data_IF_840558185666
#
_entry.id   IF_840558185666
#
_cell.length_a   1.000
_cell.length_b   1.000
_cell.length_c   1.000
_cell.angle_alpha   90.00
_cell.angle_beta   90.00
_cell.angle_gamma   90.00
#
_symmetry.space_group_name_H-M   'P 1'
#
loop_
_entity.id
_entity.type
_entity.pdbx_description
1 polymer ?
#
# COMPACT_ATOMS: atom_id res chain seq x y z
N UNK A 1 -30.95 -24.98 13.65
CA UNK A 1 -30.03 -24.30 14.59
C UNK A 1 -30.72 -22.72 13.86
N UNK A 2 -30.25 -22.64 12.72
CA UNK A 2 -30.58 -21.22 12.11
C UNK A 2 -32.17 -20.83 12.26
N UNK A 3 -33.16 -21.46 12.35
CA UNK A 3 -34.20 -21.90 12.51
C UNK A 3 -34.70 -21.21 13.67
N UNK A 4 -33.93 -21.44 15.09
CA UNK A 4 -34.31 -21.40 16.31
C UNK A 4 -33.88 -19.37 16.84
N UNK A 5 -32.90 -18.82 15.88
CA UNK A 5 -32.34 -18.01 16.17
C UNK A 5 -32.48 -16.63 15.24
N UNK A 6 -33.72 -16.91 14.36
CA UNK A 6 -34.03 -15.67 13.49
C UNK A 6 -34.34 -14.39 13.94
N UNK A 7 -34.63 -13.98 15.38
CA UNK A 7 -34.11 -12.63 15.68
C UNK A 7 -32.76 -12.25 15.95
N UNK A 8 -32.03 -13.05 15.87
CA UNK A 8 -30.63 -12.77 15.98
C UNK A 8 -29.68 -12.10 14.95
N UNK A 9 -30.36 -12.81 13.84
CA UNK A 9 -30.21 -12.66 12.15
C UNK A 9 -30.47 -11.06 12.17
N UNK A 10 -32.38 -10.72 12.23
CA UNK A 10 -32.74 -9.30 12.85
C UNK A 10 -31.62 -8.37 13.04
N UNK A 11 -31.26 -8.29 14.32
CA UNK A 11 -30.35 -7.53 14.80
C UNK A 11 -28.61 -7.29 13.94
N UNK A 12 -28.32 -8.64 13.65
CA UNK A 12 -27.03 -8.72 13.36
C UNK A 12 -26.69 -8.31 11.79
N UNK A 13 -28.02 -8.55 10.41
CA UNK A 13 -27.73 -7.71 9.17
C UNK A 13 -27.55 -6.28 9.54
N UNK A 14 -28.72 -5.34 10.12
CA UNK A 14 -28.26 -3.74 10.04
C UNK A 14 -26.75 -3.88 10.95
N UNK A 15 -26.19 -4.72 11.75
CA UNK A 15 -25.15 -4.32 12.50
C UNK A 15 -24.06 -4.41 11.60
N UNK A 16 -24.02 -5.69 10.68
CA UNK A 16 -22.99 -5.96 9.49
C UNK A 16 -23.23 -4.75 8.52
N UNK A 17 -24.34 -4.33 8.09
CA UNK A 17 -24.25 -3.00 7.09
C UNK A 17 -23.31 -2.02 7.75
N UNK A 18 -23.70 -1.80 8.96
CA UNK A 18 -22.95 -0.43 9.88
C UNK A 18 -21.48 -0.67 9.49
N UNK A 19 -21.27 -1.81 10.34
CA UNK A 19 -19.47 -2.26 10.26
C UNK A 19 -18.91 -2.09 8.67
N UNK A 20 -19.37 -2.60 7.41
CA UNK A 20 -19.24 -2.50 6.07
C UNK A 20 -18.90 -1.09 5.89
N UNK A 21 -20.20 -0.06 6.03
CA UNK A 21 -20.11 1.40 5.77
C UNK A 21 -18.70 1.82 7.02
N UNK A 22 -18.33 1.34 7.76
CA UNK A 22 -17.64 1.91 8.77
C UNK A 22 -16.04 1.28 8.07
N UNK A 23 -16.15 0.50 7.78
CA UNK A 23 -14.79 0.12 6.85
C UNK A 23 -14.83 0.71 5.44
N UNK A 24 -15.80 1.00 4.75
CA UNK A 24 -15.70 1.40 3.43
C UNK A 24 -15.07 2.59 3.18
N UNK A 25 -15.68 3.48 4.65
CA UNK A 25 -15.48 5.11 4.78
C UNK A 25 -13.72 5.17 5.21
N UNK A 26 -13.20 4.77 5.64
CA UNK A 26 -12.01 4.03 6.35
C UNK A 26 -11.04 3.86 5.62
N UNK A 27 -11.54 2.62 4.39
CA UNK A 27 -10.32 2.29 3.02
C UNK A 27 -10.27 3.63 2.15
N UNK A 28 -11.50 3.79 1.75
CA UNK A 28 -11.28 5.34 0.62
C UNK A 28 -10.17 6.54 1.91
N UNK A 29 -10.70 6.62 2.81
CA UNK A 29 -9.38 7.24 3.23
C UNK A 29 -8.44 7.46 3.72
N UNK A 30 -7.71 5.81 3.96
CA UNK A 30 -6.73 5.16 4.04
C UNK A 30 -6.06 4.41 2.87
N UNK A 31 -6.40 4.46 1.71
CA UNK A 31 -5.97 4.30 0.73
C UNK A 31 -5.03 5.41 -0.25
N UNK A 32 -6.38 6.67 0.36
CA UNK A 32 -6.09 7.90 -0.68
C UNK A 32 -4.08 8.20 0.07
N UNK A 33 -4.53 8.77 1.66
CA UNK A 33 -3.51 8.67 2.57
C UNK A 33 -1.85 8.07 2.43
N UNK A 34 -1.96 7.17 2.45
CA UNK A 34 -1.14 5.60 2.54
C UNK A 34 -0.60 5.32 1.33
N UNK A 35 -1.34 5.43 0.11
CA UNK A 35 -0.47 5.37 -1.04
C UNK A 35 0.53 6.72 -1.18
N UNK A 36 0.26 7.74 -0.93
CA UNK A 36 0.40 9.02 -1.51
C UNK A 36 1.72 9.24 -0.27
N UNK A 37 1.97 8.72 0.93
CA UNK A 37 2.72 9.14 1.64
C UNK A 37 3.97 8.05 2.02
N UNK A 38 3.38 6.84 1.98
CA UNK A 38 4.51 5.86 2.40
C UNK A 38 5.52 5.18 1.58
N UNK A 39 5.00 5.86 0.28
CA UNK A 39 5.85 5.32 -0.81
C UNK A 39 6.63 6.57 -1.32
N UNK A 40 6.38 7.41 -0.68
CA UNK A 40 7.39 8.47 -0.95
C UNK A 40 8.36 8.76 0.11
N UNK A 41 7.97 8.85 1.14
CA UNK A 41 8.65 8.86 3.00
C UNK A 41 9.69 7.57 2.77
N UNK A 42 9.63 6.46 2.77
CA UNK A 42 10.66 5.53 2.75
C UNK A 42 11.70 5.32 1.84
N UNK A 43 11.16 5.87 0.34
CA UNK A 43 12.13 6.32 -0.27
C UNK A 43 13.26 7.29 -0.60
N UNK A 44 12.68 8.39 -0.17
CA UNK A 44 13.51 9.58 0.38
C UNK A 44 14.46 9.01 1.51
N UNK A 45 13.88 8.46 2.59
CA UNK A 45 14.88 8.07 3.58
C UNK A 45 16.14 7.31 2.66
N UNK A 46 15.90 6.25 2.54
CA UNK A 46 16.67 5.41 1.55
C UNK A 46 18.10 5.59 0.77
N UNK A 47 17.11 6.58 -0.31
CA UNK A 47 17.68 7.54 -1.60
C UNK A 47 18.82 7.85 -0.50
N UNK A 48 18.16 9.00 0.66
CA UNK A 48 19.73 9.98 0.84
C UNK A 48 20.82 9.68 1.96
N UNK A 49 20.38 8.22 2.70
CA UNK A 49 21.44 6.97 2.96
C UNK A 49 22.08 7.07 1.74
N UNK A 50 21.89 6.52 0.59
CA UNK A 50 22.58 6.20 -0.41
C UNK A 50 23.52 7.46 -1.09
N UNK A 51 22.73 8.27 -1.08
CA UNK A 51 23.57 9.51 -1.75
C UNK A 51 24.77 9.77 -0.37
N UNK A 52 24.07 9.99 1.01
CA UNK A 52 25.59 10.72 1.90
C UNK A 52 26.27 8.99 2.21
N UNK A 53 26.31 7.53 1.51
CA UNK A 53 26.96 6.90 1.16
C UNK A 53 28.26 7.28 -0.29
N UNK A 54 27.60 7.37 -0.92
CA UNK A 54 28.58 8.20 -2.16
C UNK A 54 28.84 9.23 -1.93
N UNK A 55 28.53 10.05 -1.40
CA UNK A 55 29.72 11.22 -0.81
C UNK A 55 30.42 11.75 0.03
N UNK A 56 30.16 10.50 0.89
CA UNK A 56 30.93 10.45 2.44
C UNK A 56 32.15 11.24 2.46
N UNK A 57 33.09 11.54 1.69
CA UNK A 57 35.05 11.65 1.89
C UNK A 57 34.49 13.17 1.10
N UNK A 58 33.78 14.10 0.74
CA UNK A 58 33.24 15.12 0.55
C UNK A 58 32.43 15.78 1.68
N UNK A 59 31.64 15.11 2.49
CA UNK A 59 30.55 15.67 3.51
C UNK A 59 31.51 15.72 4.94
N UNK A 60 32.69 14.66 4.95
CA UNK A 60 33.98 14.85 5.73
C UNK A 60 35.09 15.80 5.66
N UNK A 61 35.32 16.30 4.21
CA UNK A 61 36.32 16.98 4.01
C UNK A 61 35.67 18.72 4.10
N UNK A 62 34.38 18.84 4.26
CA UNK A 62 33.75 20.29 4.38
C UNK A 62 32.98 20.43 5.76
N UNK A 63 33.53 18.95 6.34
CA UNK A 63 32.93 18.67 7.90
C UNK A 63 31.32 19.03 8.66
N UNK A 64 30.45 18.50 7.37
CA UNK A 64 29.23 19.11 7.19
C UNK A 64 28.13 17.73 7.62
N UNK A 65 29.01 16.92 8.37
CA UNK A 65 28.23 15.37 9.03
C UNK A 65 27.25 15.29 9.88
N UNK A 66 27.28 16.41 11.16
CA UNK A 66 26.29 17.11 12.04
C UNK A 66 24.66 17.19 11.31
N UNK A 67 24.77 17.73 9.94
CA UNK A 67 23.72 18.48 9.11
C UNK A 67 23.09 17.31 8.70
N UNK A 68 24.19 16.44 7.70
CA UNK A 68 23.79 15.50 7.07
C UNK A 68 23.22 14.71 7.94
N UNK A 69 23.51 14.30 9.47
CA UNK A 69 22.78 13.51 10.30
C UNK A 69 21.82 13.74 10.47
N UNK A 70 21.01 14.95 11.62
CA UNK A 70 20.00 15.79 11.42
C UNK A 70 19.25 15.40 10.58
N UNK A 71 19.15 15.94 9.21
CA UNK A 71 18.66 15.51 8.05
C UNK A 71 18.21 14.63 7.93
N UNK A 72 18.80 13.36 8.29
CA UNK A 72 18.12 11.74 8.05
C UNK A 72 17.36 11.70 9.60
N UNK A 73 17.52 11.79 10.36
CA UNK A 73 16.71 11.83 11.57
C UNK A 73 15.69 12.50 11.03
N UNK A 74 14.96 13.49 10.86
CA UNK A 74 14.12 14.15 10.14
C UNK A 74 13.49 13.43 9.35
N UNK A 75 14.02 12.68 8.13
CA UNK A 75 13.40 11.99 7.62
C UNK A 75 12.81 10.89 8.62
N UNK A 76 13.71 9.91 9.55
CA UNK A 76 13.69 8.83 9.86
C UNK A 76 11.81 9.50 10.69
N UNK A 77 12.10 10.67 11.55
CA UNK A 77 11.12 10.92 12.17
C UNK A 77 10.06 10.94 11.80
N UNK A 78 10.05 11.53 10.25
CA UNK A 78 8.99 11.88 9.56
C UNK A 78 8.00 10.39 8.92
N UNK A 79 8.94 9.49 8.64
CA UNK A 79 8.71 8.24 8.41
C UNK A 79 7.59 7.61 9.54
N UNK A 80 8.70 7.42 10.73
CA UNK A 80 7.40 6.77 11.89
C UNK A 80 6.33 7.28 12.17
N UNK A 81 6.30 8.78 12.46
CA UNK A 81 5.38 9.43 12.75
C UNK A 81 4.21 9.11 11.78
N UNK A 82 4.12 9.10 10.12
CA UNK A 82 3.65 8.55 9.26
C UNK A 82 2.83 7.05 10.17
N UNK A 83 3.90 6.37 9.78
CA UNK A 83 3.60 5.29 10.41
C UNK A 83 3.14 4.44 11.91
N UNK A 84 2.88 5.66 12.74
CA UNK A 84 2.30 5.75 14.10
C UNK A 84 0.47 6.03 13.20
N UNK A 85 0.63 7.01 12.65
CA UNK A 85 -1.09 8.11 12.41
C UNK A 85 -1.39 6.28 11.57
N UNK A 86 -0.62 5.81 10.60
CA UNK A 86 -1.21 4.78 9.93
C UNK A 86 -1.88 3.57 10.76
N UNK A 87 -1.41 3.53 11.80
CA UNK A 87 -1.70 2.27 13.16
C UNK A 87 -2.81 3.08 13.72
N UNK A 88 -2.69 4.31 14.10
CA UNK A 88 -3.64 4.89 14.68
C UNK A 88 -4.78 4.91 14.35
N UNK A 89 -5.14 5.44 13.00
CA UNK A 89 -6.08 4.85 11.68
C UNK A 89 -6.82 3.97 12.27
N UNK A 90 -6.07 2.70 11.92
CA UNK A 90 -5.98 1.19 12.10
C UNK A 90 -6.83 0.51 13.36
N UNK A 91 -6.41 1.42 14.33
CA UNK A 91 -6.59 0.81 15.97
C UNK A 91 -8.33 1.38 15.89
N UNK A 92 -8.13 2.68 15.78
CA UNK A 92 -9.87 3.63 15.64
C UNK A 92 -10.90 3.13 14.81
N UNK A 93 -10.59 1.98 13.70
CA UNK A 93 -11.73 1.60 12.98
C UNK A 93 -11.71 0.26 13.93
N UNK A 94 -10.49 0.00 14.38
CA UNK A 94 -11.01 -1.71 15.01
C UNK A 94 -11.77 -1.38 16.23
N UNK A 95 -11.54 -0.30 16.93
CA UNK A 95 -12.05 0.27 18.34
C UNK A 95 -13.75 -0.02 17.98
N UNK A 96 -14.11 1.15 16.94
CA UNK A 96 -15.36 1.73 16.35
C UNK A 96 -16.61 0.12 15.95
N UNK A 97 -15.33 -0.53 15.53
CA UNK A 97 -16.40 -1.76 15.19
C UNK A 97 -16.47 -2.87 15.95
N UNK A 98 -15.67 -2.94 16.94
CA UNK A 98 -15.59 -3.78 18.52
C UNK A 98 -16.86 -3.14 19.13
N UNK A 99 -16.98 -2.02 19.26
CA UNK A 99 -17.82 -1.38 19.72
C UNK A 99 -19.19 -1.50 19.30
N UNK A 100 -19.73 -1.24 18.08
CA UNK A 100 -20.83 -1.93 17.04
C UNK A 100 -21.06 -2.93 17.63
N UNK A 101 -20.28 -4.28 17.83
CA UNK A 101 -20.83 -5.89 18.37
C UNK A 101 -20.60 -5.61 19.57
N UNK A 102 -20.37 -4.92 20.08
CA UNK A 102 -20.20 -5.20 21.72
C UNK A 102 -21.75 -4.83 22.07
N UNK A 103 -22.08 -3.81 21.36
CA UNK A 103 -23.74 -3.21 21.41
C UNK A 103 -24.68 -4.41 20.72
N UNK A 104 -24.20 -4.81 19.81
CA UNK A 104 -25.73 -6.27 18.72
C UNK A 104 -25.23 -6.69 19.88
N UNK A 105 -24.44 -7.09 20.55
CA UNK A 105 -24.20 -8.89 21.65
C UNK A 105 -24.91 -8.16 22.88
N UNK A 106 -25.25 -7.13 23.20
CA UNK A 106 -25.55 -6.62 24.31
C UNK A 106 -27.21 -6.27 24.13
N UNK A 107 -27.67 -5.72 22.53
CA UNK A 107 -29.25 -5.97 22.48
C UNK A 107 -29.57 -6.92 22.25
N UNK A 108 -28.92 -8.36 21.65
CA UNK A 108 -29.22 -9.49 21.63
C UNK A 108 -29.59 -10.34 22.72
N UNK A 109 -28.81 -10.02 23.70
CA UNK A 109 -28.71 -10.88 25.27
C UNK A 109 -30.17 -10.19 26.14
N UNK A 110 -30.27 -8.94 25.59
CA UNK A 110 -31.17 -8.05 26.48
C UNK A 110 -32.48 -8.91 25.65
N UNK A 111 -32.89 -8.80 24.70
CA UNK A 111 -34.04 -9.32 23.87
C UNK A 111 -34.36 -10.75 24.03
N UNK A 112 -32.90 -11.80 24.25
CA UNK A 112 -32.92 -13.36 25.01
C UNK A 112 -33.93 -13.24 25.97
N UNK A 113 -33.71 -12.19 26.83
CA UNK A 113 -34.11 -12.34 28.73
C UNK A 113 -35.38 -11.68 28.44
N UNK A 114 -35.86 -11.31 27.88
CA UNK A 114 -37.20 -10.23 27.31
C UNK A 114 -38.42 -11.73 26.92
N UNK A 115 -37.70 -12.43 26.42
CA UNK A 115 -38.40 -13.41 25.65
C UNK A 115 -39.58 -14.56 26.64
N UNK A 116 -40.54 -14.70 26.41
CA UNK A 116 -41.49 -15.55 28.03
C UNK A 116 -40.89 -16.90 27.93
N UNK A 117 -41.23 -17.13 29.55
CA UNK A 117 -40.16 -18.62 29.61
C UNK A 117 -40.96 -19.50 28.84
N UNK A 118 -40.55 -20.39 28.06
CA UNK A 118 -41.28 -21.78 27.56
C UNK A 118 -41.06 -21.39 25.53
N UNK A 119 -40.33 -20.38 25.13
CA UNK A 119 -40.15 -20.14 23.63
C UNK A 119 -38.82 -21.08 23.65
N UNK A 120 -38.06 -20.31 24.18
CA UNK A 120 -36.43 -20.87 23.54
C UNK A 120 -36.06 -22.19 24.87
N UNK A 121 -35.04 -23.13 24.72
CA UNK A 121 -34.66 -23.64 25.60
C UNK A 121 -33.39 -22.59 26.51
N UNK A 122 -32.69 -22.85 27.82
CA UNK A 122 -31.83 -21.63 28.51
C UNK A 122 -30.59 -22.24 27.86
N UNK A 123 -30.38 -23.75 27.49
CA UNK A 123 -29.18 -24.34 26.94
C UNK A 123 -28.95 -23.54 25.40
N UNK A 124 -29.71 -23.32 24.50
CA UNK A 124 -29.48 -22.74 23.11
C UNK A 124 -29.23 -21.25 23.66
N UNK A 125 -29.84 -20.96 24.36
CA UNK A 125 -29.36 -19.56 24.57
C UNK A 125 -28.27 -19.34 25.35
N UNK A 126 -27.43 -19.69 26.10
CA UNK A 126 -25.97 -19.95 26.37
C UNK A 126 -24.80 -20.68 25.19
N UNK A 127 -25.94 -21.43 24.06
CA UNK A 127 -25.01 -21.71 23.14
C UNK A 127 -24.99 -20.82 22.08
N UNK A 128 -25.62 -20.01 21.96
CA UNK A 128 -25.95 -19.09 20.98
C UNK A 128 -25.03 -17.87 21.28
N UNK A 129 -25.14 -17.49 22.60
CA UNK A 129 -24.26 -16.23 22.91
C UNK A 129 -22.62 -16.83 22.41
N UNK A 130 -22.34 -17.71 23.11
CA UNK A 130 -21.05 -18.36 23.54
C UNK A 130 -20.43 -17.96 21.94
N UNK A 131 -21.45 -18.89 20.88
CA UNK A 131 -20.94 -18.48 19.08
C UNK A 131 -20.77 -16.86 18.73
N UNK A 132 -22.21 -15.66 19.28
CA UNK A 132 -21.39 -14.71 18.89
C UNK A 132 -20.27 -14.08 19.47
N UNK A 133 -19.88 -14.32 20.42
CA UNK A 133 -18.97 -14.07 21.19
C UNK A 133 -17.52 -14.42 20.56
N UNK A 134 -17.62 -15.44 20.05
CA UNK A 134 -16.38 -16.39 19.73
C UNK A 134 -16.42 -15.60 17.77
N UNK A 135 -17.80 -15.50 17.34
CA UNK A 135 -17.74 -14.77 15.81
C UNK A 135 -17.39 -13.26 16.03
N UNK A 136 -17.52 -12.60 17.36
CA UNK A 136 -17.03 -11.17 17.23
C UNK A 136 -15.78 -10.89 17.05
N UNK A 137 -14.64 -11.82 17.68
CA UNK A 137 -13.72 -11.98 17.76
C UNK A 137 -13.10 -12.02 16.82
N UNK A 138 -13.43 -13.27 15.51
CA UNK A 138 -12.76 -13.85 14.33
C UNK A 138 -13.10 -12.39 13.54
N UNK A 139 -13.99 -11.61 13.77
CA UNK A 139 -14.51 -10.85 12.41
C UNK A 139 -13.39 -9.43 12.82
N UNK A 140 -13.09 -9.50 14.42
CA UNK A 140 -12.28 -8.23 14.44
C UNK A 140 -10.64 -8.79 13.35
N UNK A 141 -10.66 -10.13 13.75
CA UNK A 141 -9.50 -10.70 13.26
C UNK A 141 -9.28 -10.36 11.61
N UNK A 142 -10.33 -10.73 11.16
CA UNK A 142 -10.60 -10.33 10.26
C UNK A 142 -10.52 -9.40 9.28
N UNK A 143 -11.13 -7.93 9.64
CA UNK A 143 -11.49 -7.12 9.58
C UNK A 143 -9.29 -6.76 9.84
N UNK A 144 -8.80 -6.62 10.27
CA UNK A 144 -7.09 -6.83 10.27
C UNK A 144 -6.47 -7.28 9.45
N UNK A 145 -6.83 -8.36 9.22
CA UNK A 145 -6.25 -8.89 7.92
C UNK A 145 -6.94 -8.22 6.81
N UNK A 146 -8.42 -7.84 6.30
CA UNK A 146 -8.54 -7.27 5.32
C UNK A 146 -8.21 -5.51 4.90
N UNK A 147 -7.75 -5.54 5.83
CA UNK A 147 -6.91 -3.90 6.09
C UNK A 147 -5.42 -3.99 5.57
N UNK A 148 -4.88 -5.10 6.35
CA UNK A 148 -3.18 -5.54 6.06
C UNK A 148 -3.47 -6.01 4.09
N UNK A 149 -4.07 -6.93 3.56
CA UNK A 149 -4.24 -7.56 2.53
C UNK A 149 -4.56 -5.85 1.68
N UNK A 150 -5.44 -5.52 1.89
CA UNK A 150 -5.30 -4.21 1.19
C UNK A 150 -4.19 -2.86 0.92
N UNK A 151 -3.65 -2.98 2.28
CA UNK A 151 -2.37 -2.60 2.01
C UNK A 151 -1.32 -3.23 1.13
N UNK A 152 -1.35 -4.55 1.23
CA UNK A 152 -0.22 -5.13 0.29
C UNK A 152 -0.96 -5.01 -1.06
N UNK A 153 -1.86 -5.15 -1.33
CA UNK A 153 -2.04 -4.89 -2.80
C UNK A 153 -1.89 -3.60 -3.66
N UNK A 154 -1.75 -2.62 -2.97
CA UNK A 154 -0.87 -1.30 -3.25
C UNK A 154 0.79 -1.74 -4.02
N UNK A 155 1.27 -2.70 -3.61
CA UNK A 155 2.86 -2.85 -3.63
C UNK A 155 2.19 -3.54 -5.09
N UNK A 156 1.69 -4.68 -5.22
CA UNK A 156 1.18 -5.23 -6.56
C UNK A 156 0.76 -4.39 -7.64
N UNK A 157 -0.48 -3.26 -6.91
CA UNK A 157 -0.28 -2.07 -8.40
C UNK A 157 0.68 -1.65 -8.57
N UNK A 158 1.82 -1.15 -7.75
CA UNK A 158 3.19 -0.47 -8.73
C UNK A 158 3.81 -1.32 -9.20
N UNK A 159 4.29 -3.01 -8.81
CA UNK A 159 4.36 -3.87 -9.75
C UNK A 159 4.18 -4.03 -11.02
N UNK A 160 2.77 -3.70 -10.98
CA UNK A 160 1.76 -3.96 -12.60
C UNK A 160 2.24 -2.54 -13.59
N UNK A 161 2.19 -1.60 -12.32
CA UNK A 161 2.84 0.14 -13.66
C UNK A 161 4.08 -0.39 -13.74
N UNK A 162 5.11 -0.80 -13.51
CA UNK A 162 6.45 -1.06 -13.99
C UNK A 162 6.18 -1.85 -15.02
N UNK A 163 5.63 -3.09 -14.98
CA UNK A 163 5.34 -4.27 -15.87
C UNK A 163 4.41 -3.18 -17.14
N UNK A 164 4.20 -2.34 -17.16
CA UNK A 164 3.40 -1.16 -18.23
C UNK A 164 4.43 -0.93 -19.10
N UNK A 165 5.25 -0.43 -18.27
CA UNK A 165 6.20 0.51 -19.04
C UNK A 165 6.50 0.22 -20.59
N UNK A 166 7.07 0.76 -21.48
CA UNK A 166 7.40 0.75 -22.77
C UNK A 166 8.54 -0.42 -22.57
N UNK A 167 9.05 -1.09 -23.10
CA UNK A 167 10.21 -2.14 -23.13
C UNK A 167 11.36 -1.16 -23.88
N UNK A 168 12.30 -1.45 -23.62
CA UNK A 168 13.44 -1.18 -24.75
C UNK A 168 13.59 -2.18 -26.26
N UNK A 169 14.18 -1.69 -27.04
CA UNK A 169 14.50 -2.26 -28.20
C UNK A 169 15.22 -3.93 -27.71
N UNK A 170 14.95 -4.73 -28.09
CA UNK A 170 15.45 -6.02 -28.25
C UNK A 170 17.12 -5.66 -28.00
N UNK A 171 17.70 -6.50 -27.44
CA UNK A 171 19.24 -6.23 -27.26
C UNK A 171 19.87 -6.47 -28.48
N UNK A 172 19.40 -7.99 -29.05
CA UNK A 172 20.00 -8.51 -30.34
C UNK A 172 18.48 -9.17 -30.77
N UNK A 173 18.84 -8.14 -32.45
CA UNK A 173 17.79 -8.51 -33.70
C UNK A 173 18.49 -9.56 -34.47
N UNK A 174 18.28 -11.19 -34.01
CA UNK A 174 18.58 -12.23 -34.64
C UNK A 174 18.92 -12.10 -36.38
N UNK A 175 17.37 -11.57 -36.96
CA UNK A 175 17.32 -11.48 -38.06
C UNK A 175 18.26 -10.26 -38.77
N UNK A 176 19.12 -9.64 -37.80
CA UNK A 176 20.12 -8.46 -38.61
C UNK A 176 21.41 -8.63 -37.65
N UNK A 177 21.56 -9.51 -37.62
CA UNK A 177 23.23 -9.93 -36.56
C UNK A 177 23.85 -9.38 -37.80
N UNK A 178 24.92 -8.55 -37.23
CA UNK A 178 26.53 -8.68 -38.04
C UNK A 178 27.20 -9.49 -38.37
N UNK A 179 27.68 -10.14 -38.86
CA UNK A 179 28.91 -11.38 -39.04
C UNK A 179 30.03 -11.57 -37.62
N UNK A 180 30.18 -12.53 -37.09
CA UNK A 180 31.03 -12.70 -36.21
C UNK A 180 32.30 -11.63 -36.23
N UNK A 181 32.96 -11.53 -37.62
CA UNK A 181 34.25 -10.79 -38.06
C UNK A 181 33.71 -9.37 -38.35
N UNK A 182 32.33 -8.73 -37.85
CA UNK A 182 32.12 -7.28 -37.85
C UNK A 182 32.74 -6.66 -36.20
N UNK A 183 33.20 -5.36 -36.09
CA UNK A 183 33.66 -4.93 -37.00
C UNK A 183 35.08 -5.18 -37.79
N UNK A 184 35.29 -5.35 -39.02
CA UNK A 184 36.57 -5.27 -39.72
C UNK A 184 37.17 -4.19 -39.42
N UNK A 185 36.62 -3.80 -39.66
CA UNK A 185 37.60 -1.68 -40.19
C UNK A 185 37.78 -0.33 -38.79
N UNK A 186 36.69 -1.37 -38.09
CA UNK A 186 36.23 -0.60 -36.41
C UNK A 186 35.89 1.65 -37.67
N UNK A 187 35.50 1.47 -38.81
CA UNK A 187 35.23 2.66 -39.07
C UNK A 187 33.79 2.98 -38.57
N UNK A 188 33.23 4.20 -38.44
CA UNK A 188 32.01 4.63 -37.37
C UNK A 188 31.92 6.12 -38.21
N UNK A 189 31.12 6.11 -39.26
CA UNK A 189 30.63 6.91 -39.89
C UNK A 189 29.15 7.57 -39.19
N UNK A 190 29.21 8.77 -38.73
CA UNK A 190 28.29 9.16 -37.82
C UNK A 190 26.97 10.11 -39.32
N UNK A 191 26.22 9.99 -39.45
CA UNK A 191 25.46 10.93 -40.09
C UNK A 191 24.17 11.70 -39.80
N UNK A 192 24.00 12.49 -39.52
CA UNK A 192 23.01 13.35 -39.34
C UNK A 192 22.63 13.01 -37.73
N UNK A 193 23.22 12.43 -37.00
CA UNK A 193 23.01 12.02 -35.43
C UNK A 193 21.95 13.27 -35.01
N UNK A 194 21.03 12.42 -34.19
CA UNK A 194 20.36 14.29 -33.59
C UNK A 194 19.60 13.26 -32.38
N UNK A 195 20.37 13.67 -30.77
CA UNK A 195 20.23 13.30 -29.91
C UNK A 195 19.30 13.63 -28.96
N UNK A 196 18.42 13.15 -28.02
CA UNK A 196 17.34 14.14 -27.21
C UNK A 196 17.28 13.14 -25.65
N UNK A 197 17.65 13.94 -24.68
CA UNK A 197 18.14 13.37 -23.17
C UNK A 197 16.45 12.66 -22.78
N UNK A 198 15.75 13.59 -23.13
CA UNK A 198 13.65 12.63 -23.11
C UNK A 198 13.44 12.52 -24.44
N UNK A 199 12.98 11.35 -24.63
CA UNK A 199 12.45 10.80 -25.53
C UNK A 199 10.92 11.27 -25.08
N UNK A 200 10.47 11.08 -24.12
CA UNK A 200 9.14 10.89 -23.41
C UNK A 200 8.58 12.29 -22.41
N UNK A 201 9.52 13.31 -21.91
CA UNK A 201 8.47 14.05 -21.24
C UNK A 201 7.90 15.21 -21.98
N UNK A 202 8.84 16.33 -22.69
CA UNK A 202 8.73 17.15 -23.25
C UNK A 202 9.13 17.09 -24.67
N UNK A 203 8.10 17.69 -25.98
CA UNK A 203 8.80 17.47 -26.68
C UNK A 203 9.27 18.47 -27.48
N UNK A 204 9.48 19.64 -26.64
CA UNK A 204 9.83 21.57 -26.20
C UNK A 204 11.60 21.48 -25.68
N UNK A 205 12.01 20.41 -25.54
CA UNK A 205 13.48 20.35 -24.86
C UNK A 205 14.26 20.50 -26.07
N UNK A 206 15.52 20.97 -25.81
CA UNK A 206 16.37 21.67 -26.84
C UNK A 206 16.78 20.19 -27.53
N UNK A 207 17.49 20.14 -28.30
CA UNK A 207 18.22 19.13 -29.24
C UNK A 207 19.99 19.49 -28.75
N UNK A 208 19.97 18.60 -27.52
CA UNK A 208 21.43 18.75 -27.26
C UNK A 208 22.84 18.71 -28.37
N UNK A 209 22.27 17.28 -29.31
CA UNK A 209 23.31 17.39 -30.52
C UNK A 209 22.10 17.30 -31.48
N UNK A 210 22.66 18.26 -32.87
CA UNK A 210 22.18 17.85 -33.47
C UNK A 210 23.25 17.96 -35.19
N UNK A 211 23.46 17.34 -36.37
CA UNK A 211 24.09 17.67 -37.23
C UNK A 211 25.66 17.24 -37.50
N UNK A 212 25.53 16.39 -36.10
CA UNK A 212 27.16 15.46 -36.20
C UNK A 212 27.41 14.89 -37.08
N UNK A 213 28.33 15.50 -37.77
CA UNK A 213 29.48 14.58 -38.79
C UNK A 213 30.18 13.77 -38.32
N UNK A 214 30.53 12.85 -38.64
CA UNK A 214 31.78 12.17 -38.44
C UNK A 214 32.41 11.04 -39.63
N UNK A 215 33.76 11.16 -39.77
CA UNK A 215 34.18 10.30 -40.99
C UNK A 215 35.04 9.30 -40.29
#
# INVERSE_FOLDING_TARGET
MASITWQVLIVAIPAMAAVKYVQNYYLASARELIIRINGTTKAHANNYAAETSLGVVTIRAFNMVDRFFQNYLRLVDTDAGLYFHSNAAMEWLIIRTEALQNLTIFTAAFLLILLPKGYVAPELVGLSLSYALTLTASQVFMTRWYCNLSNYVISVERLKQFMQISPEPPAIVEDKRPPSSWPQKGRIEVFSLKVRYSLIIHKNFPLMLSNLFIN
#
